data_IF_408325894327
#
_entry.id   IF_408325894327
#
_cell.length_a   1.000
_cell.length_b   1.000
_cell.length_c   1.000
_cell.angle_alpha   90.00
_cell.angle_beta   90.00
_cell.angle_gamma   90.00
#
_symmetry.space_group_name_H-M   'P 1'
#
loop_
_entity.id
_entity.type
_entity.pdbx_description
1 polymer ?
#
# COMPACT_ATOMS: atom_id res chain seq x y z
N UNK A 1 -9.18 -20.84 -12.49
CA UNK A 1 -9.49 -19.49 -11.83
C UNK A 1 -9.58 -18.48 -12.93
N UNK A 2 -8.76 -18.32 -13.58
CA UNK A 2 -8.58 -16.99 -14.64
C UNK A 2 -10.07 -17.33 -15.60
N UNK A 3 -10.25 -18.38 -15.92
CA UNK A 3 -11.68 -18.16 -17.00
C UNK A 3 -13.01 -17.47 -16.55
N UNK A 4 -12.94 -17.51 -14.75
CA UNK A 4 -14.67 -16.74 -14.68
C UNK A 4 -13.87 -15.34 -14.52
N UNK A 5 -12.85 -14.59 -14.53
CA UNK A 5 -12.98 -13.43 -15.00
C UNK A 5 -12.52 -12.59 -16.55
N UNK A 6 -13.40 -11.68 -16.07
CA UNK A 6 -13.36 -10.61 -17.47
C UNK A 6 -12.39 -9.86 -17.63
N UNK A 7 -11.56 -10.40 -18.66
CA UNK A 7 -10.35 -9.49 -18.86
C UNK A 7 -10.50 -8.26 -18.89
N UNK A 8 -11.10 -7.63 -19.30
CA UNK A 8 -11.68 -6.24 -19.75
C UNK A 8 -11.58 -5.28 -18.46
N UNK A 9 -12.15 -6.12 -17.16
CA UNK A 9 -12.27 -5.92 -15.96
C UNK A 9 -11.05 -6.25 -14.69
N UNK A 10 -10.42 -7.06 -15.05
CA UNK A 10 -9.28 -8.06 -14.20
C UNK A 10 -8.08 -7.98 -14.70
N UNK A 11 -7.08 -7.70 -13.62
CA UNK A 11 -5.63 -8.24 -13.95
C UNK A 11 -5.23 -9.23 -13.34
N UNK A 12 -4.74 -10.07 -13.88
CA UNK A 12 -4.05 -11.12 -13.14
C UNK A 12 -2.45 -11.09 -13.14
N UNK A 13 -1.56 -10.99 -11.47
CA UNK A 13 -0.61 -10.43 -11.73
C UNK A 13 -0.08 -12.04 -10.74
N UNK A 14 1.26 -12.28 -11.27
CA UNK A 14 1.98 -13.76 -10.82
C UNK A 14 3.53 -12.57 -9.62
N UNK A 15 2.77 -12.76 -8.58
CA UNK A 15 4.25 -12.31 -7.62
C UNK A 15 5.41 -13.54 -7.49
N UNK A 16 6.75 -13.39 -7.92
CA UNK A 16 7.32 -14.35 -7.54
C UNK A 16 8.17 -14.40 -6.31
N UNK A 17 8.34 -15.44 -5.68
CA UNK A 17 8.85 -15.60 -4.03
C UNK A 17 7.90 -14.85 -2.76
N UNK A 18 6.46 -14.95 -3.42
CA UNK A 18 5.65 -14.41 -2.25
C UNK A 18 4.78 -15.61 -2.30
N UNK A 19 4.45 -15.30 -0.17
CA UNK A 19 3.35 -16.37 -0.38
C UNK A 19 1.83 -15.71 -0.19
N UNK A 20 1.13 -16.13 0.89
CA UNK A 20 -0.19 -15.56 0.51
C UNK A 20 -0.64 -13.93 0.92
N UNK A 21 0.87 -13.24 1.39
CA UNK A 21 -0.29 -12.01 1.49
C UNK A 21 1.16 -10.69 1.23
N UNK A 22 0.97 -11.12 -0.53
CA UNK A 22 1.48 -10.13 -1.47
C UNK A 22 2.16 -8.66 -0.63
N UNK A 23 0.90 -8.41 -0.39
CA UNK A 23 1.28 -6.78 0.33
C UNK A 23 2.11 -6.66 1.69
N UNK A 24 2.27 -7.90 2.53
CA UNK A 24 2.82 -7.22 3.52
C UNK A 24 4.38 -8.01 3.41
N UNK A 25 4.39 -9.25 2.63
CA UNK A 25 5.71 -10.04 2.52
C UNK A 25 6.29 -8.93 0.90
N UNK A 26 5.98 -8.71 0.25
CA UNK A 26 5.92 -7.86 -1.23
C UNK A 26 5.29 -6.68 -1.45
N UNK A 27 5.24 -5.71 -0.68
CA UNK A 27 4.78 -4.52 -1.23
C UNK A 27 5.15 -3.65 -1.97
N UNK A 28 6.40 -3.79 -2.40
CA UNK A 28 6.59 -3.06 -3.64
C UNK A 28 5.88 -3.60 -5.03
N UNK A 29 5.85 -5.06 -5.01
CA UNK A 29 5.85 -5.67 -6.08
C UNK A 29 4.36 -5.11 -6.89
N UNK A 30 3.64 -4.66 -6.12
CA UNK A 30 1.77 -4.26 -6.19
C UNK A 30 2.12 -2.62 -6.68
N UNK A 31 3.11 -1.74 -6.53
CA UNK A 31 3.03 -0.61 -6.97
C UNK A 31 3.07 -0.49 -8.62
N UNK A 32 3.72 -1.27 -9.44
CA UNK A 32 3.72 -1.06 -10.86
C UNK A 32 2.38 -1.53 -11.75
N UNK A 33 1.80 -2.57 -11.19
CA UNK A 33 0.88 -3.52 -11.58
C UNK A 33 -0.19 -2.61 -11.48
N UNK A 34 -0.55 -1.79 -10.06
CA UNK A 34 -1.72 -1.07 -10.11
C UNK A 34 -1.41 0.16 -10.33
N UNK A 35 -0.67 0.62 -11.08
CA UNK A 35 -0.28 2.19 -11.57
C UNK A 35 -1.00 1.32 -13.27
N UNK A 36 -0.04 0.97 -13.30
CA UNK A 36 -1.06 0.31 -15.05
C UNK A 36 -1.99 -0.16 -15.20
N UNK A 37 -2.98 -0.76 -14.06
CA UNK A 37 -4.53 -1.18 -13.94
C UNK A 37 -5.34 0.16 -14.15
N UNK A 38 -4.87 0.97 -13.30
CA UNK A 38 -5.78 2.67 -12.78
C UNK A 38 -5.49 3.34 -14.50
N UNK A 39 -3.79 3.22 -15.25
CA UNK A 39 -4.08 4.23 -16.49
C UNK A 39 -4.59 3.49 -17.71
N UNK A 40 -5.24 2.13 -17.77
CA UNK A 40 -6.04 1.24 -18.82
C UNK A 40 -7.34 2.28 -18.34
N UNK A 41 -7.53 2.63 -17.12
CA UNK A 41 -9.01 3.24 -16.99
C UNK A 41 -9.38 4.80 -16.87
N UNK A 42 -7.91 5.26 -17.18
CA UNK A 42 -7.58 6.70 -17.01
C UNK A 42 -7.86 7.36 -15.40
N UNK A 43 -7.84 6.46 -14.68
CA UNK A 43 -7.91 7.13 -13.13
C UNK A 43 -6.42 7.49 -12.53
N UNK A 44 -5.52 6.95 -13.48
CA UNK A 44 -3.88 7.48 -13.13
C UNK A 44 -3.44 8.85 -13.29
N UNK A 45 -3.52 9.21 -11.85
CA UNK A 45 -2.96 10.50 -11.42
C UNK A 45 -1.84 10.76 -11.03
N UNK A 46 -0.88 10.93 -11.97
CA UNK A 46 0.66 11.01 -11.74
C UNK A 46 0.88 11.96 -10.51
N UNK A 47 1.35 11.74 -9.60
CA UNK A 47 1.94 12.52 -8.33
C UNK A 47 2.57 13.65 -8.54
N UNK A 48 1.81 14.73 -9.10
CA UNK A 48 2.89 15.70 -9.44
C UNK A 48 3.27 16.22 -8.04
N UNK A 49 4.77 15.72 -7.37
CA UNK A 49 5.64 16.28 -6.78
C UNK A 49 5.18 17.83 -6.60
N UNK A 50 4.38 18.06 -6.04
CA UNK A 50 4.01 19.45 -5.57
C UNK A 50 4.91 19.62 -4.26
N UNK A 51 6.30 20.47 -4.22
CA UNK A 51 6.74 20.81 -3.46
C UNK A 51 5.96 21.76 -2.14
N UNK A 52 4.39 22.12 -2.55
CA UNK A 52 3.56 22.82 -1.79
C UNK A 52 3.35 22.06 -0.73
N UNK A 53 3.74 22.23 0.92
CA UNK A 53 3.16 21.54 1.92
C UNK A 53 1.75 21.48 2.61
N UNK A 54 0.90 22.15 1.49
CA UNK A 54 -0.26 21.98 1.78
C UNK A 54 -0.70 21.32 0.37
N UNK A 55 -0.82 20.82 -0.21
CA UNK A 55 -1.48 19.91 -1.17
C UNK A 55 -1.87 18.61 -0.63
N UNK A 56 -3.17 18.21 -0.65
CA UNK A 56 -3.96 17.12 -0.31
C UNK A 56 -3.48 16.01 -0.92
N UNK A 57 -2.53 16.05 -2.36
CA UNK A 57 -2.10 15.48 -2.82
C UNK A 57 -0.60 14.88 -2.93
N UNK A 58 0.39 15.68 -2.45
CA UNK A 58 1.79 15.73 -1.82
C UNK A 58 1.69 14.25 -1.33
N UNK A 59 2.97 13.48 -1.44
CA UNK A 59 3.17 12.14 -0.44
C UNK A 59 3.50 12.61 1.03
N UNK A 60 2.63 12.12 2.14
CA UNK A 60 2.79 13.22 3.31
C UNK A 60 3.90 13.24 3.76
N UNK A 61 4.78 14.31 3.64
CA UNK A 61 6.45 14.29 4.06
C UNK A 61 5.76 14.39 5.72
N UNK A 62 4.71 13.43 6.13
CA UNK A 62 4.69 12.72 7.63
C UNK A 62 5.81 12.12 7.97
N UNK A 63 7.06 12.55 8.63
CA UNK A 63 7.43 11.79 8.92
C UNK A 63 7.38 10.74 9.78
N UNK A 64 7.82 9.31 9.68
CA UNK A 64 7.29 7.93 10.33
C UNK A 64 7.15 8.20 11.52
N UNK A 65 8.20 8.83 12.63
CA UNK A 65 8.16 9.03 13.51
C UNK A 65 6.73 9.86 13.97
N UNK A 66 5.81 10.71 13.53
CA UNK A 66 4.72 10.72 13.59
C UNK A 66 3.81 10.21 13.02
N UNK A 67 3.81 9.16 12.68
CA UNK A 67 3.10 7.96 12.34
C UNK A 67 2.81 6.58 13.77
N UNK A 68 3.86 7.09 14.88
CA UNK A 68 4.29 6.72 16.06
C UNK A 68 2.70 6.54 16.77
N UNK A 69 2.53 5.71 17.59
CA UNK A 69 1.39 5.62 18.87
C UNK A 69 1.91 7.18 19.92
N UNK A 70 3.11 7.07 20.53
CA UNK A 70 3.14 8.35 21.20
C UNK A 70 3.28 9.70 20.80
N UNK A 71 4.21 9.55 19.40
CA UNK A 71 3.50 11.06 18.21
C UNK A 71 2.06 11.22 18.16
N UNK A 72 1.15 10.23 18.34
CA UNK A 72 -0.05 10.76 18.41
C UNK A 72 -0.71 10.95 19.58
N UNK A 73 -0.10 11.37 20.33
CA UNK A 73 -0.70 11.28 22.02
C UNK A 73 -2.01 10.23 22.49
N UNK A 74 -1.60 9.09 21.22
CA UNK A 74 -2.22 8.05 22.25
C UNK A 74 -1.50 6.52 22.88
N UNK A 75 -2.11 6.72 24.19
CA UNK A 75 -1.59 6.01 25.35
C UNK A 75 -2.04 4.30 24.73
N UNK A 76 -1.84 3.76 24.27
CA UNK A 76 -2.02 2.37 23.85
C UNK A 76 -1.24 1.56 24.90
N UNK A 77 -2.35 0.63 25.70
CA UNK A 77 -1.99 -0.67 26.39
C UNK A 77 -1.83 -1.79 25.26
N UNK A 78 -0.60 -2.51 25.85
CA UNK A 78 -0.22 -3.52 24.58
C UNK A 78 -1.61 -4.37 25.09
N UNK A 79 -2.49 -4.71 23.66
CA UNK A 79 -3.23 -6.14 23.75
C UNK A 79 -2.87 -7.18 23.60
N UNK A 80 -3.05 -8.13 25.06
CA UNK A 80 -2.59 -9.63 25.38
C UNK A 80 -3.03 -10.05 23.80
N UNK A 81 -2.28 -10.12 22.45
CA UNK A 81 -2.31 -11.02 21.32
C UNK A 81 -1.63 -12.18 21.57
N UNK A 82 -2.01 -13.47 21.13
CA UNK A 82 -1.33 -14.91 21.43
C UNK A 82 -0.43 -14.41 20.39
N UNK A 83 0.37 -14.07 19.96
CA UNK A 83 1.31 -13.79 18.35
C UNK A 83 2.85 -13.34 19.14
N UNK A 84 3.39 -14.84 19.33
CA UNK A 84 4.76 -14.93 19.49
C UNK A 84 5.72 -13.95 18.75
N UNK A 85 6.41 -12.97 19.06
CA UNK A 85 7.79 -11.94 18.73
C UNK A 85 8.54 -12.85 18.53
N UNK A 86 8.70 -13.29 17.42
CA UNK A 86 10.11 -13.60 16.98
C UNK A 86 11.47 -12.64 16.27
N UNK A 87 11.79 -12.76 17.13
CA UNK A 87 13.05 -11.62 17.23
C UNK A 87 14.44 -12.12 16.42
#
# INVERSE_FOLDING_TARGET
MTSKLDRRYSALVEVQACGSMVIEEQPHAMLIPMEYFFMGYGLYRPCQYSDNPRSPLSPSCISPELLSPESMGLKLKPIKTRVSLQV
#
